data_IF_576715632808
#
_entry.id   IF_576715632808
#
_cell.length_a   1.000
_cell.length_b   1.000
_cell.length_c   1.000
_cell.angle_alpha   90.00
_cell.angle_beta   90.00
_cell.angle_gamma   90.00
#
_symmetry.space_group_name_H-M   'P 1'
#
loop_
_entity.id
_entity.type
_entity.pdbx_description
1 polymer ?
#
# COMPACT_ATOMS: atom_id res chain seq x y z
N UNK A 1 -22.47 2.91 3.69
CA UNK A 1 -21.31 3.15 3.63
C UNK A 1 -21.47 4.29 4.82
N UNK A 2 -20.24 4.33 5.90
CA UNK A 2 -20.64 5.40 7.18
C UNK A 2 -20.05 7.00 6.81
N UNK A 3 -20.13 7.91 7.30
CA UNK A 3 -19.88 9.55 6.89
C UNK A 3 -18.77 9.53 6.20
N UNK A 4 -17.40 9.29 7.19
CA UNK A 4 -16.46 9.26 7.34
C UNK A 4 -15.93 8.50 6.03
N UNK A 5 -15.90 7.31 5.64
CA UNK A 5 -15.56 6.58 4.62
C UNK A 5 -15.90 7.20 3.19
N UNK A 6 -17.16 7.65 2.93
CA UNK A 6 -17.99 8.58 2.18
C UNK A 6 -16.78 9.41 1.76
N UNK A 7 -16.55 10.78 2.61
CA UNK A 7 -15.93 11.55 2.56
C UNK A 7 -14.69 11.49 1.93
N UNK A 8 -13.42 10.18 2.46
CA UNK A 8 -12.38 9.99 2.04
C UNK A 8 -12.52 9.15 0.67
N UNK A 9 -13.32 8.84 0.25
CA UNK A 9 -13.52 8.50 -1.40
C UNK A 9 -13.55 10.00 -1.73
N UNK A 10 -14.42 10.81 -1.76
CA UNK A 10 -14.47 11.75 -2.01
C UNK A 10 -13.22 12.74 -2.24
N UNK A 11 -12.40 12.71 -1.29
CA UNK A 11 -11.09 13.27 -0.92
C UNK A 11 -9.80 12.49 -2.01
N UNK A 12 -10.33 11.59 -2.25
CA UNK A 12 -9.20 10.30 -3.00
C UNK A 12 -9.24 10.90 -4.40
N UNK A 13 -10.79 10.95 -4.60
CA UNK A 13 -11.11 11.62 -6.13
C UNK A 13 -10.60 13.25 -6.51
N UNK A 14 -10.92 13.76 -5.61
CA UNK A 14 -10.17 15.18 -5.30
C UNK A 14 -8.69 15.28 -5.33
N UNK A 15 -7.61 14.76 -4.86
CA UNK A 15 -6.99 14.01 -5.05
C UNK A 15 -6.17 13.81 -6.24
N UNK A 16 -6.65 12.74 -6.65
CA UNK A 16 -6.57 12.36 -7.86
C UNK A 16 -6.81 13.47 -9.18
N UNK A 17 -7.72 14.46 -9.10
CA UNK A 17 -8.21 15.78 -10.01
C UNK A 17 -7.00 16.71 -10.12
N UNK A 18 -5.75 16.21 -9.64
CA UNK A 18 -4.91 17.24 -9.71
C UNK A 18 -4.69 18.51 -9.45
N UNK A 19 -6.12 19.20 -9.15
CA UNK A 19 -6.59 20.22 -8.92
C UNK A 19 -5.99 21.16 -7.85
N UNK A 20 -5.15 22.03 -7.34
CA UNK A 20 -4.28 22.56 -5.92
C UNK A 20 -5.29 23.66 -5.44
N UNK A 21 -6.41 24.02 -6.08
CA UNK A 21 -7.71 24.61 -5.46
C UNK A 21 -8.89 23.96 -5.09
N UNK A 22 -8.64 22.44 -5.29
CA UNK A 22 -9.87 21.96 -4.45
C UNK A 22 -9.34 20.85 -3.55
N UNK A 23 -7.91 20.36 -3.66
CA UNK A 23 -7.38 19.39 -2.66
C UNK A 23 -6.67 20.41 -1.29
N UNK A 24 -6.62 21.43 -1.62
CA UNK A 24 -6.43 22.26 -0.27
C UNK A 24 -7.57 22.82 0.86
N UNK A 25 -9.03 23.16 0.22
CA UNK A 25 -9.92 23.12 1.37
C UNK A 25 -10.33 21.61 1.35
N UNK A 26 -10.21 21.17 0.42
CA UNK A 26 -11.10 19.61 0.77
C UNK A 26 -9.99 18.72 2.10
N UNK A 27 -8.49 18.98 2.27
CA UNK A 27 -8.12 18.84 3.40
C UNK A 27 -7.92 19.36 4.52
N UNK A 28 -8.19 20.88 4.65
CA UNK A 28 -8.59 21.26 5.52
C UNK A 28 -9.61 20.88 6.40
N UNK A 29 -10.81 20.38 5.31
CA UNK A 29 -12.32 20.33 5.86
C UNK A 29 -11.81 18.70 6.37
N UNK A 30 -11.03 18.19 6.54
CA UNK A 30 -10.64 16.68 6.61
C UNK A 30 -10.12 17.00 8.40
N UNK A 31 -9.67 17.91 8.65
CA UNK A 31 -9.59 18.67 9.83
C UNK A 31 -10.16 18.18 11.36
N UNK A 32 -11.92 18.91 10.59
CA UNK A 32 -13.01 18.54 11.29
C UNK A 32 -13.63 17.17 11.61
N UNK A 33 -13.12 16.31 11.21
CA UNK A 33 -13.36 14.94 11.40
C UNK A 33 -12.03 13.92 12.08
N UNK A 34 -12.75 13.53 12.86
CA UNK A 34 -11.76 11.98 14.03
C UNK A 34 -11.91 11.12 13.00
N UNK A 35 -10.72 10.91 11.64
CA UNK A 35 -10.10 9.45 10.88
C UNK A 35 -9.43 8.84 11.66
N UNK A 36 -9.67 7.65 11.69
CA UNK A 36 -9.23 6.30 12.11
C UNK A 36 -7.75 6.44 10.91
N UNK A 37 -6.72 5.54 11.46
CA UNK A 37 -6.19 4.81 10.61
C UNK A 37 -6.31 4.16 9.42
N UNK A 38 -6.97 3.18 9.95
CA UNK A 38 -8.21 2.04 8.64
C UNK A 38 -8.19 2.56 7.68
N UNK A 39 -8.97 3.86 7.93
CA UNK A 39 -9.76 4.45 6.75
C UNK A 39 -8.70 4.97 5.74
N UNK A 40 -7.66 5.88 6.57
CA UNK A 40 -7.26 6.63 5.66
C UNK A 40 -5.33 5.41 4.75
N UNK A 41 -5.89 4.27 5.44
CA UNK A 41 -4.81 3.23 4.71
C UNK A 41 -5.97 2.90 3.75
N UNK A 42 -6.97 2.49 4.07
CA UNK A 42 -7.95 1.92 3.14
C UNK A 42 -7.82 3.00 1.71
N UNK A 43 -7.20 3.89 1.63
CA UNK A 43 -7.66 4.93 0.49
C UNK A 43 -6.37 5.14 0.00
N UNK A 44 -5.18 4.56 0.45
CA UNK A 44 -3.69 4.92 -0.06
C UNK A 44 -3.32 6.73 -0.02
N UNK A 45 -3.99 7.40 0.67
CA UNK A 45 -4.00 8.79 0.26
C UNK A 45 -1.91 8.87 0.53
N UNK A 46 -1.09 8.44 0.67
CA UNK A 46 0.40 8.58 1.17
C UNK A 46 0.69 8.69 -0.87
N UNK A 47 0.15 7.49 -1.41
CA UNK A 47 0.37 7.30 -2.92
C UNK A 47 -0.08 8.19 -3.82
N UNK A 48 -1.26 7.85 -3.76
CA UNK A 48 -2.48 9.50 -4.08
C UNK A 48 -1.96 10.07 -4.46
N UNK A 49 -1.38 11.11 -2.92
CA UNK A 49 -0.29 12.33 -3.03
C UNK A 49 0.38 12.64 -3.82
N UNK A 50 1.75 11.30 -3.52
CA UNK A 50 2.67 11.43 -4.14
C UNK A 50 2.66 11.37 -5.84
N UNK A 51 1.78 10.27 -6.42
CA UNK A 51 1.41 10.76 -7.75
C UNK A 51 0.85 11.65 -8.23
N UNK A 52 -0.02 12.25 -7.74
CA UNK A 52 -1.05 13.81 -8.38
C UNK A 52 -0.50 14.91 -7.98
N UNK A 53 -0.31 15.45 -6.62
CA UNK A 53 0.01 16.64 -6.18
C UNK A 53 1.23 16.48 -5.41
N UNK A 54 2.11 16.22 -5.74
CA UNK A 54 3.47 16.62 -5.01
C UNK A 54 3.87 17.38 -4.95
N UNK A 55 3.91 18.59 -4.91
CA UNK A 55 4.06 20.04 -4.83
C UNK A 55 3.07 20.79 -3.88
N UNK A 56 1.95 19.89 -3.66
CA UNK A 56 0.74 20.67 -2.95
C UNK A 56 1.29 20.81 -1.38
N UNK A 57 1.25 21.80 -0.76
CA UNK A 57 1.80 21.77 0.65
C UNK A 57 1.32 21.14 1.50
N UNK A 58 -0.13 21.36 1.31
CA UNK A 58 -1.40 20.83 2.52
C UNK A 58 -1.21 19.30 2.29
N UNK A 59 -1.38 18.65 0.95
CA UNK A 59 -0.98 17.47 0.42
C UNK A 59 0.25 16.74 1.19
N UNK A 60 1.13 17.25 0.40
CA UNK A 60 2.20 17.04 1.11
C UNK A 60 2.64 16.45 2.81
N UNK A 61 2.37 17.81 4.08
CA UNK A 61 2.25 17.71 4.87
C UNK A 61 0.99 16.20 5.94
N UNK A 62 0.10 16.94 4.79
CA UNK A 62 -1.25 15.12 4.97
C UNK A 62 -0.40 13.72 4.96
N UNK A 63 0.53 13.88 3.82
CA UNK A 63 1.05 12.77 3.26
C UNK A 63 1.98 12.73 4.75
N UNK A 64 3.03 13.51 4.88
CA UNK A 64 4.10 13.65 6.30
C UNK A 64 3.60 12.99 7.63
N UNK A 65 2.36 13.90 7.89
CA UNK A 65 1.44 13.29 8.88
C UNK A 65 1.06 11.76 9.20
N UNK A 66 0.53 11.09 7.90
CA UNK A 66 0.36 9.63 7.81
C UNK A 66 1.30 8.96 8.35
N UNK A 67 2.53 9.40 7.23
CA UNK A 67 3.81 8.51 7.32
C UNK A 67 4.04 8.42 9.05
N UNK A 68 4.36 9.56 9.23
CA UNK A 68 5.02 9.83 10.46
C UNK A 68 4.26 8.60 11.71
N UNK A 69 2.74 8.90 12.05
CA UNK A 69 1.79 8.31 12.83
C UNK A 69 2.29 7.07 12.64
N UNK A 70 2.43 6.26 11.25
CA UNK A 70 2.24 4.88 10.81
C UNK A 70 3.84 4.68 11.44
N UNK A 71 5.00 5.16 11.27
CA UNK A 71 5.84 4.61 11.40
C UNK A 71 6.17 4.37 12.90
N UNK A 72 5.90 5.79 13.54
CA UNK A 72 5.80 5.51 14.85
C UNK A 72 4.83 4.47 15.74
N UNK A 73 3.49 3.93 15.35
CA UNK A 73 2.90 2.63 15.34
C UNK A 73 3.81 0.88 14.92
N UNK A 74 3.88 1.95 13.86
CA UNK A 74 5.19 0.41 13.74
C UNK A 74 6.25 -0.16 14.37
N UNK A 75 6.98 0.87 14.68
CA UNK A 75 7.73 1.15 15.21
C UNK A 75 7.54 0.43 16.85
N UNK A 76 6.29 0.82 17.59
CA UNK A 76 6.00 0.64 18.71
C UNK A 76 5.61 -1.02 18.36
N UNK A 77 5.03 -1.21 17.36
CA UNK A 77 4.61 -2.85 17.60
C UNK A 77 5.78 -3.86 17.60
N UNK A 78 6.61 -3.48 16.69
CA UNK A 78 8.04 -4.27 16.21
C UNK A 78 8.63 -5.32 17.06
N UNK A 79 8.88 -4.78 18.36
CA UNK A 79 9.43 -5.07 19.51
C UNK A 79 8.36 -6.20 19.86
N UNK A 80 6.93 -6.08 20.00
CA UNK A 80 6.42 -6.96 20.24
C UNK A 80 6.26 -7.92 19.45
N UNK A 81 6.14 -7.79 18.02
CA UNK A 81 5.81 -8.90 17.13
C UNK A 81 7.24 -9.89 16.99
N UNK A 82 8.34 -9.51 17.42
CA UNK A 82 9.60 -10.38 17.44
C UNK A 82 9.15 -11.06 18.81
N UNK A 83 8.66 -10.54 19.47
CA UNK A 83 8.76 -11.33 20.90
C UNK A 83 7.68 -12.46 21.19
N UNK A 84 6.49 -12.37 20.02
CA UNK A 84 5.79 -13.13 20.04
C UNK A 84 6.08 -13.90 19.12
N UNK A 85 6.79 -13.87 17.99
CA UNK A 85 7.41 -14.84 16.78
C UNK A 85 8.45 -15.59 17.99
N UNK A 86 9.36 -15.17 18.72
CA UNK A 86 10.09 -15.56 19.64
C UNK A 86 9.21 -16.86 20.66
N UNK A 87 8.18 -16.24 21.28
CA UNK A 87 7.15 -17.13 22.53
C UNK A 87 6.59 -18.35 21.47
N UNK A 88 6.01 -17.92 20.00
CA UNK A 88 4.94 -18.54 19.26
C UNK A 88 6.69 -20.15 19.06
N UNK A 89 7.23 -19.63 18.74
CA UNK A 89 8.62 -20.67 18.29
C UNK A 89 9.10 -21.58 19.86
N UNK A 90 9.01 -21.15 20.79
CA UNK A 90 8.40 -21.30 21.89
C UNK A 90 9.68 -22.18 22.62
N UNK A 91 8.91 -23.26 22.89
CA UNK A 91 9.80 -24.61 23.30
C UNK A 91 10.46 -25.66 21.96
N UNK A 92 9.89 -25.48 20.70
CA UNK A 92 9.68 -26.25 19.74
C UNK A 92 11.50 -25.91 18.63
N UNK A 93 12.17 -26.79 18.85
CA UNK A 93 13.65 -26.43 18.79
C UNK A 93 13.37 -26.10 17.21
N UNK A 94 12.61 -26.85 16.31
CA UNK A 94 12.65 -26.47 15.24
C UNK A 94 11.38 -25.87 14.64
N UNK A 95 11.30 -25.15 13.16
CA UNK A 95 11.02 -24.30 12.96
C UNK A 95 10.95 -24.74 11.46
N UNK A 96 9.60 -24.08 10.74
CA UNK A 96 8.88 -24.61 9.53
C UNK A 96 10.30 -23.70 8.61
N UNK A 97 10.39 -24.14 7.47
CA UNK A 97 11.61 -23.50 6.37
C UNK A 97 11.62 -22.67 6.03
N UNK A 98 9.90 -21.50 5.96
CA UNK A 98 9.77 -20.28 5.77
C UNK A 98 10.18 -19.12 7.09
N UNK A 99 10.05 -20.05 8.01
CA UNK A 99 10.31 -19.05 9.50
C UNK A 99 11.92 -19.19 9.30
N UNK A 100 12.33 -20.47 9.15
CA UNK A 100 13.75 -20.04 9.33
C UNK A 100 14.41 -19.22 7.72
N UNK A 101 13.76 -19.32 6.69
CA UNK A 101 14.20 -18.34 5.80
C UNK A 101 13.84 -17.07 6.03
N UNK A 102 13.15 -16.41 6.71
CA UNK A 102 12.31 -15.47 6.85
C UNK A 102 13.61 -14.36 8.35
N UNK A 103 14.12 -15.43 9.07
CA UNK A 103 14.86 -14.96 10.11
C UNK A 103 16.59 -15.02 9.35
N UNK A 104 16.81 -15.67 8.88
CA UNK A 104 18.08 -15.62 7.75
C UNK A 104 17.69 -14.43 6.70
N UNK A 105 16.96 -13.74 6.34
CA UNK A 105 16.96 -12.83 5.51
C UNK A 105 16.94 -11.41 6.40
N UNK A 106 16.03 -11.64 7.58
CA UNK A 106 16.42 -10.12 8.51
C UNK A 106 17.57 -9.77 8.95
N UNK A 107 18.45 -10.90 9.10
CA UNK A 107 19.61 -11.15 9.42
C UNK A 107 20.44 -9.83 8.23
N UNK A 108 19.97 -9.72 7.11
CA UNK A 108 20.18 -9.35 6.02
C UNK A 108 19.79 -7.39 5.91
N UNK A 109 19.24 -7.45 6.62
CA UNK A 109 18.66 -6.06 7.05
C UNK A 109 19.87 -4.85 7.77
N UNK A 110 19.36 -3.79 7.73
CA UNK A 110 20.44 -2.55 7.96
C UNK A 110 19.72 -2.47 9.57
N UNK A 111 18.52 -2.76 9.90
CA UNK A 111 18.09 -2.39 11.29
C UNK A 111 18.32 -3.46 12.03
N UNK A 112 19.34 -2.99 12.80
CA UNK A 112 20.19 -3.96 13.82
C UNK A 112 19.32 -4.70 14.87
N UNK A 113 18.14 -3.87 15.60
CA UNK A 113 16.98 -4.67 16.05
C UNK A 113 16.41 -5.68 15.85
N UNK A 114 15.97 -5.97 14.57
CA UNK A 114 15.68 -7.08 13.35
C UNK A 114 16.70 -8.22 13.32
N UNK A 115 18.21 -7.91 13.11
CA UNK A 115 19.33 -8.35 13.11
C UNK A 115 19.48 -9.40 14.52
N UNK A 116 19.17 -8.45 15.71
CA UNK A 116 19.96 -9.07 16.85
C UNK A 116 18.25 -9.98 17.22
N UNK A 117 17.19 -9.61 17.01
CA UNK A 117 16.13 -10.22 17.40
C UNK A 117 15.97 -11.64 16.66
N UNK A 118 16.44 -11.59 15.18
CA UNK A 118 16.72 -12.92 14.30
C UNK A 118 17.88 -13.86 15.03
N UNK A 119 18.79 -12.86 15.45
CA UNK A 119 20.14 -13.70 16.23
C UNK A 119 19.66 -14.83 16.94
N UNK A 120 19.09 -13.63 18.01
CA UNK A 120 18.23 -14.33 19.39
C UNK A 120 17.87 -15.57 19.14
N UNK A 121 16.69 -15.26 18.48
CA UNK A 121 15.29 -17.17 17.84
C UNK A 121 16.45 -17.85 16.98
N UNK A 122 16.96 -17.97 16.35
CA UNK A 122 18.25 -18.61 15.58
C UNK A 122 18.79 -19.26 16.91
N UNK A 123 19.61 -18.77 18.02
CA UNK A 123 20.59 -19.20 18.83
C UNK A 123 19.46 -20.20 19.41
N UNK A 124 18.56 -20.05 19.75
CA UNK A 124 16.88 -21.36 19.98
C UNK A 124 17.02 -22.43 19.27
N UNK A 125 17.24 -22.44 17.90
CA UNK A 125 16.63 -23.37 16.94
C UNK A 125 17.70 -24.33 16.75
N UNK A 126 17.17 -25.56 16.27
CA UNK A 126 18.61 -26.75 16.08
C UNK A 126 18.25 -26.97 14.29
N UNK A 127 19.27 -27.16 13.74
CA UNK A 127 19.67 -26.87 12.43
C UNK A 127 19.73 -28.15 12.20
N UNK A 128 19.68 -28.60 10.86
CA UNK A 128 20.19 -29.51 9.88
C UNK A 128 21.54 -29.12 9.28
N UNK A 129 22.66 -29.99 9.44
CA UNK A 129 23.61 -29.52 8.50
C UNK A 129 23.64 -28.73 7.40
N UNK A 130 22.31 -29.68 6.68
CA UNK A 130 22.04 -29.12 5.14
C UNK A 130 21.16 -27.76 4.94
N UNK A 131 20.73 -27.56 6.21
CA UNK A 131 20.00 -25.83 6.55
C UNK A 131 21.25 -24.62 6.88
N UNK A 132 22.27 -25.29 7.65
CA UNK A 132 23.66 -24.41 8.22
C UNK A 132 24.14 -24.33 6.57
N UNK A 133 24.40 -25.37 5.74
CA UNK A 133 25.39 -25.33 4.56
C UNK A 133 24.47 -24.00 3.63
N UNK A 134 23.08 -24.62 3.24
CA UNK A 134 22.23 -24.32 2.21
C UNK A 134 22.04 -22.33 2.41
N UNK A 135 21.34 -22.69 3.67
CA UNK A 135 20.87 -21.28 4.00
C UNK A 135 22.26 -20.00 4.57
N UNK A 136 23.58 -20.51 4.53
CA UNK A 136 24.82 -20.01 4.73
C UNK A 136 24.29 -19.17 6.47
N UNK A 137 24.06 -20.31 7.14
CA UNK A 137 23.45 -19.24 8.47
C UNK A 137 24.80 -19.01 9.08
N UNK A 138 25.82 -19.52 8.99
CA UNK A 138 27.16 -19.31 10.04
C UNK A 138 28.06 -17.97 8.95
N UNK A 139 28.47 -17.97 7.80
CA UNK A 139 28.67 -17.15 7.29
C UNK A 139 28.24 -15.82 7.16
N UNK A 140 26.42 -15.64 7.75
CA UNK A 140 25.81 -14.66 7.77
C UNK A 140 26.06 -14.40 9.23
N UNK A 141 25.76 -15.19 10.23
CA UNK A 141 26.02 -14.70 11.34
C UNK A 141 27.36 -13.99 11.61
N UNK A 142 28.48 -14.23 11.54
CA UNK A 142 29.63 -14.04 11.54
C UNK A 142 30.25 -12.58 10.61
N UNK A 143 29.13 -12.27 9.77
CA UNK A 143 28.97 -10.81 9.12
C UNK A 143 28.56 -9.77 10.11
N UNK A 144 28.07 -10.13 11.22
CA UNK A 144 27.18 -9.37 11.96
C UNK A 144 27.44 -9.62 13.59
N UNK A 145 28.53 -10.41 14.07
CA UNK A 145 28.69 -10.78 15.27
C UNK A 145 29.66 -9.99 16.11
N UNK A 146 30.70 -9.17 15.32
CA UNK A 146 31.24 -8.06 15.42
C UNK A 146 30.34 -6.76 16.44
N UNK A 147 29.66 -6.44 15.77
CA UNK A 147 27.79 -5.62 15.83
C UNK A 147 27.04 -6.08 16.64
N UNK A 148 26.69 -7.55 16.78
CA UNK A 148 25.54 -8.38 17.66
C UNK A 148 26.33 -9.61 18.53
N UNK A 149 26.07 -9.01 19.75
CA UNK A 149 26.11 -10.78 20.94
C UNK A 149 25.69 -11.40 20.70
N UNK A 150 24.71 -11.52 19.99
CA UNK A 150 23.66 -12.63 19.48
C UNK A 150 24.41 -13.65 18.61
N UNK A 151 24.89 -12.51 17.75
CA UNK A 151 25.41 -13.19 16.11
C UNK A 151 26.57 -14.30 16.87
N UNK A 152 27.52 -13.84 18.05
CA UNK A 152 28.18 -14.47 18.43
C UNK A 152 28.12 -15.69 19.12
N UNK A 153 26.69 -15.56 19.99
CA UNK A 153 26.33 -16.66 20.53
C UNK A 153 26.07 -17.60 19.58
N UNK A 154 25.14 -17.74 18.36
CA UNK A 154 24.64 -18.19 16.85
C UNK A 154 26.15 -18.95 17.09
N UNK A 155 27.10 -18.37 16.32
CA UNK A 155 28.15 -18.88 15.42
C UNK A 155 28.65 -19.73 16.34
N UNK A 156 29.17 -19.38 17.86
CA UNK A 156 29.89 -20.60 18.90
C UNK A 156 28.99 -21.89 19.05
N UNK A 157 27.35 -21.73 18.97
CA UNK A 157 26.48 -22.77 18.99
C UNK A 157 26.70 -23.28 17.72
N UNK A 158 26.51 -23.13 16.72
CA UNK A 158 26.88 -23.35 14.87
C UNK A 158 28.22 -24.17 15.39
N UNK A 159 29.23 -23.94 15.45
CA UNK A 159 30.31 -24.45 15.68
C UNK A 159 30.52 -25.67 16.19
N UNK A 160 29.93 -25.61 17.74
CA UNK A 160 29.28 -27.04 18.47
C UNK A 160 28.75 -28.19 17.72
N UNK A 161 27.66 -27.73 17.23
CA UNK A 161 26.95 -28.43 16.16
C UNK A 161 27.95 -29.25 15.30
N UNK A 162 28.68 -28.55 14.14
CA UNK A 162 29.43 -29.24 13.15
C UNK A 162 30.29 -29.99 13.79
N UNK A 163 31.00 -29.80 15.10
CA UNK A 163 31.83 -30.57 15.76
C UNK A 163 31.14 -31.86 16.38
N UNK A 164 29.65 -31.71 16.97
CA UNK A 164 28.81 -33.11 17.34
C UNK A 164 28.83 -34.04 16.00
N UNK A 165 28.09 -33.44 14.84
CA UNK A 165 27.91 -34.12 13.87
C UNK A 165 28.70 -34.83 12.88
N UNK A 166 29.90 -34.23 13.22
CA UNK A 166 31.33 -35.24 12.68
C UNK A 166 31.28 -36.81 13.58
N UNK A 167 30.74 -36.41 14.33
CA UNK A 167 30.41 -37.85 15.60
C UNK A 167 29.05 -39.23 15.44
N UNK A 168 28.32 -38.25 14.31
CA UNK A 168 27.18 -39.44 13.57
C UNK A 168 26.20 -39.32 14.26
N UNK A 169 25.27 -38.44 14.86
CA UNK A 169 24.79 -38.01 15.73
C UNK A 169 23.23 -38.12 14.64
N UNK A 170 22.58 -38.64 14.18
CA UNK A 170 21.28 -37.87 13.35
C UNK A 170 20.23 -37.32 14.04
N UNK A 171 19.35 -36.18 13.52
CA UNK A 171 17.79 -36.18 13.90
C UNK A 171 17.15 -36.64 13.12
N UNK A 172 16.63 -37.70 12.98
CA UNK A 172 15.26 -37.39 12.27
C UNK A 172 13.87 -36.59 12.92
N UNK A 173 13.39 -36.21 12.21
CA UNK A 173 12.03 -35.78 13.02
C UNK A 173 11.25 -34.68 11.78
N UNK A 174 9.49 -34.53 12.07
CA UNK A 174 8.57 -34.38 11.63
C UNK A 174 8.53 -33.11 10.62
N UNK A 175 8.08 -32.94 9.69
CA UNK A 175 7.66 -31.63 8.95
C UNK A 175 6.51 -31.06 9.20
N UNK A 176 6.28 -29.98 10.43
CA UNK A 176 5.19 -29.24 10.68
C UNK A 176 4.90 -27.91 9.61
N UNK A 177 4.02 -28.13 9.02
CA UNK A 177 2.88 -27.35 8.28
C UNK A 177 2.57 -26.22 8.75
N UNK A 178 3.71 -25.26 9.52
CA UNK A 178 3.37 -23.79 10.03
C UNK A 178 3.37 -23.11 8.92
N UNK A 179 2.47 -22.85 8.03
CA UNK A 179 2.22 -21.50 7.22
C UNK A 179 1.30 -20.65 7.42
N UNK A 180 0.17 -20.81 8.32
CA UNK A 180 -0.55 -19.97 7.77
C UNK A 180 -0.99 -18.96 9.43
N UNK A 181 0.62 -18.76 10.19
CA UNK A 181 0.63 -18.19 11.63
C UNK A 181 0.64 -16.29 10.96
N UNK A 182 -0.40 -15.99 11.56
CA UNK A 182 -0.73 -14.39 11.70
C UNK A 182 0.59 -13.25 11.93
N UNK A 183 1.49 -14.25 12.73
CA UNK A 183 2.55 -13.20 13.61
C UNK A 183 3.44 -13.54 12.46
N UNK A 184 3.55 -14.34 12.13
CA UNK A 184 4.61 -14.53 10.82
C UNK A 184 4.36 -14.04 9.10
N UNK A 185 3.48 -13.63 9.21
CA UNK A 185 2.55 -13.38 8.20
C UNK A 185 3.16 -11.34 8.28
N UNK A 186 2.75 -11.03 9.40
CA UNK A 186 2.74 -9.79 9.65
C UNK A 186 4.99 -9.21 9.73
N UNK A 187 5.46 -10.66 10.23
CA UNK A 187 6.79 -10.12 10.15
C UNK A 187 7.37 -10.50 8.69
N UNK A 188 6.31 -11.50 7.70
CA UNK A 188 6.88 -11.34 6.19
C UNK A 188 6.60 -9.62 5.48
N UNK A 189 5.43 -9.11 5.92
CA UNK A 189 5.47 -7.99 5.46
C UNK A 189 6.62 -6.79 6.19
N UNK A 190 6.58 -6.96 7.58
CA UNK A 190 7.78 -5.87 7.80
C UNK A 190 9.31 -6.27 6.82
N UNK A 191 9.56 -7.57 6.65
CA UNK A 191 10.60 -7.96 6.02
C UNK A 191 10.50 -8.04 4.69
N UNK A 192 9.63 -7.80 3.96
CA UNK A 192 9.29 -6.60 2.61
C UNK A 192 9.27 -5.21 2.36
N UNK A 193 8.75 -5.04 3.45
CA UNK A 193 8.71 -3.35 3.10
C UNK A 193 10.11 -2.77 4.17
N UNK A 194 11.47 -3.40 4.86
CA UNK A 194 12.46 -3.32 4.79
C UNK A 194 13.07 -3.20 3.46
N UNK A 195 13.39 -4.37 2.89
CA UNK A 195 13.90 -4.89 1.64
C UNK A 195 13.40 -3.79 0.36
N UNK A 196 12.12 -3.37 0.47
CA UNK A 196 12.00 -2.16 -0.40
C UNK A 196 12.60 -0.66 -0.56
N UNK A 197 13.08 -0.85 0.93
CA UNK A 197 13.55 0.20 1.51
C UNK A 197 15.12 0.73 1.19
N UNK A 198 15.68 -0.55 0.81
CA UNK A 198 17.34 -0.90 0.80
C UNK A 198 17.08 -0.12 -0.74
N UNK A 199 16.42 -0.59 -1.88
CA UNK A 199 16.24 -0.65 -3.20
C UNK A 199 17.12 -1.58 -3.81
N UNK A 200 17.48 -2.74 -3.01
CA UNK A 200 18.27 -4.25 -3.52
C UNK A 200 17.79 -4.78 -4.27
N UNK A 201 17.43 -5.51 -5.17
CA UNK A 201 16.61 -6.14 -6.24
C UNK A 201 17.00 -7.52 -5.72
N UNK A 202 18.06 -7.80 -5.22
CA UNK A 202 18.30 -9.26 -4.85
C UNK A 202 17.74 -9.65 -3.81
N UNK A 203 17.20 -8.64 -2.87
CA UNK A 203 16.93 -8.76 -1.43
C UNK A 203 15.26 -8.63 -1.55
N UNK A 204 14.89 -7.69 -2.63
CA UNK A 204 13.59 -7.56 -2.72
C UNK A 204 12.88 -8.65 -3.38
N UNK A 205 13.59 -9.46 -4.33
CA UNK A 205 12.81 -10.49 -5.11
C UNK A 205 12.72 -11.44 -4.40
N UNK A 206 14.25 -11.88 -3.01
CA UNK A 206 14.05 -12.82 -2.17
C UNK A 206 12.76 -12.97 -1.80
N UNK A 207 12.42 -11.67 -0.98
CA UNK A 207 11.36 -11.30 -0.16
C UNK A 207 10.14 -11.63 -0.70
N UNK A 208 9.40 -11.03 -2.07
CA UNK A 208 8.92 -11.18 -2.91
C UNK A 208 8.35 -12.73 -3.19
N UNK A 209 9.74 -13.89 -3.51
CA UNK A 209 9.37 -15.03 -3.59
C UNK A 209 8.34 -15.77 -2.34
N UNK A 210 9.72 -15.36 -0.73
CA UNK A 210 9.50 -15.52 0.46
C UNK A 210 7.56 -15.59 0.73
N UNK A 211 7.37 -14.63 0.08
CA UNK A 211 5.77 -13.69 0.05
C UNK A 211 4.76 -14.58 -0.67
N UNK A 212 5.67 -14.79 -1.82
CA UNK A 212 4.86 -15.91 -3.15
C UNK A 212 4.13 -16.95 -2.10
N UNK A 213 4.50 -17.76 -1.41
CA UNK A 213 4.18 -19.08 -0.84
C UNK A 213 3.02 -18.59 0.24
N UNK A 214 2.90 -16.91 0.44
CA UNK A 214 1.62 -16.37 1.79
C UNK A 214 0.58 -15.95 0.43
N UNK A 215 -0.70 -16.34 1.26
CA UNK A 215 -1.42 -14.98 0.79
C UNK A 215 -1.99 -13.99 1.74
N UNK A 216 -0.79 -12.87 1.73
CA UNK A 216 -1.33 -11.90 2.92
C UNK A 216 -2.47 -11.39 2.51
N UNK A 217 -3.40 -10.45 3.28
CA UNK A 217 -4.64 -9.70 3.14
C UNK A 217 -4.03 -8.42 2.83
N UNK A 218 -5.23 -8.06 1.81
CA UNK A 218 -5.05 -6.30 1.15
C UNK A 218 -4.49 -5.47 2.37
N UNK A 219 -5.16 -6.01 3.74
CA UNK A 219 -5.12 -4.87 4.78
C UNK A 219 -3.66 -5.18 5.04
N UNK A 220 -3.06 -6.09 5.08
CA UNK A 220 -1.31 -6.43 5.38
C UNK A 220 -0.37 -4.91 4.39
N UNK A 221 -0.65 -5.19 2.77
CA UNK A 221 -0.29 -4.60 2.35
C UNK A 221 -0.32 -3.04 2.83
N UNK A 222 -1.41 -2.96 2.78
CA UNK A 222 -1.76 -1.32 3.20
C UNK A 222 -1.05 -1.21 4.41
N UNK A 223 -1.43 -1.59 5.56
CA UNK A 223 -0.44 -1.50 6.58
C UNK A 223 1.18 -1.51 6.94
N UNK A 224 1.32 -2.16 5.90
CA UNK A 224 3.32 -1.93 5.74
C UNK A 224 3.85 -0.86 4.61
N UNK A 225 2.45 -0.22 3.56
CA UNK A 225 2.49 0.97 2.65
C UNK A 225 3.14 0.31 1.07
N UNK A 226 3.37 -1.28 1.04
CA UNK A 226 3.77 -1.74 0.14
C UNK A 226 3.60 -1.16 -0.96
N UNK A 227 2.78 -0.40 -1.82
CA UNK A 227 2.20 0.46 -2.92
C UNK A 227 3.10 1.70 -2.72
N UNK A 228 2.82 2.24 -1.85
CA UNK A 228 3.62 3.31 -1.71
C UNK A 228 5.37 2.99 -1.68
N UNK A 229 6.04 2.25 -1.45
CA UNK A 229 7.06 1.92 -1.36
C UNK A 229 7.67 1.33 -2.57
N UNK A 230 6.64 0.47 -3.24
CA UNK A 230 7.16 0.38 -5.33
C UNK A 230 7.27 1.72 -6.01
N UNK A 231 6.18 2.54 -5.21
CA UNK A 231 6.49 4.01 -5.83
C UNK A 231 6.97 4.86 -5.74
N UNK A 232 7.57 4.69 -4.55
CA UNK A 232 8.39 6.10 -4.21
C UNK A 232 9.98 5.69 -4.22
N UNK A 233 10.47 4.31 -4.89
CA UNK A 233 11.02 3.92 -4.66
C UNK A 233 11.64 3.67 -6.47
N UNK A 234 10.54 3.16 -7.24
CA UNK A 234 10.79 3.14 -8.95
C UNK A 234 11.09 1.52 -9.04
N UNK A 235 10.75 0.59 -7.67
CA UNK A 235 11.06 -0.76 -7.74
C UNK A 235 10.48 -1.24 -9.18
N UNK A 236 11.38 -1.98 -10.60
CA UNK A 236 11.23 -2.87 -11.46
C UNK A 236 10.21 -4.18 -11.06
N UNK A 237 11.97 -4.36 -9.88
CA UNK A 237 11.56 -5.98 -9.95
C UNK A 237 10.06 -6.49 -9.10
N UNK A 238 9.56 -5.03 -8.58
CA UNK A 238 8.01 -5.51 -7.81
C UNK A 238 6.91 -5.38 -8.83
N UNK A 239 7.33 -4.58 -9.89
CA UNK A 239 5.70 -4.48 -10.86
C UNK A 239 4.55 -5.65 -10.66
N UNK A 240 4.97 -6.92 -10.80
CA UNK A 240 3.88 -7.71 -10.51
C UNK A 240 3.35 -7.43 -9.56
N UNK A 241 3.91 -7.71 -8.30
CA UNK A 241 3.58 -7.28 -7.00
C UNK A 241 2.64 -5.99 -7.21
N UNK A 242 3.07 -4.89 -7.63
CA UNK A 242 2.05 -3.61 -8.06
C UNK A 242 1.12 -4.09 -8.61
N UNK A 243 0.68 -4.34 -10.03
CA UNK A 243 -0.37 -5.29 -10.69
C UNK A 243 -1.38 -5.72 -9.70
N UNK A 244 -0.72 -6.84 -9.09
CA UNK A 244 -1.68 -7.77 -8.35
C UNK A 244 -2.09 -6.94 -7.24
N UNK A 245 -1.44 -5.91 -6.40
CA UNK A 245 -2.00 -4.97 -5.47
C UNK A 245 -2.80 -3.93 -6.04
N UNK A 246 -2.83 -3.56 -6.82
CA UNK A 246 -3.84 -2.65 -7.65
C UNK A 246 -5.36 -3.44 -8.22
N UNK A 247 -4.93 -4.75 -9.17
CA UNK A 247 -6.20 -5.55 -9.21
C UNK A 247 -6.77 -5.79 -8.05
N UNK A 248 -6.76 -6.65 -6.82
CA UNK A 248 -6.99 -6.64 -5.62
C UNK A 248 -7.75 -5.79 -4.76
N UNK A 249 -6.78 -4.75 -5.10
CA UNK A 249 -7.77 -3.37 -4.52
C UNK A 249 -8.78 -2.69 -5.32
N UNK A 250 -9.25 -2.90 -6.35
CA UNK A 250 -9.81 -2.75 -7.49
C UNK A 250 -11.01 -3.86 -7.56
N UNK A 251 -11.07 -4.90 -7.12
CA UNK A 251 -11.92 -5.96 -6.89
C UNK A 251 -12.31 -5.73 -5.22
N UNK A 252 -11.57 -5.59 -4.20
CA UNK A 252 -12.12 -5.51 -2.79
C UNK A 252 -12.78 -4.02 -2.45
N UNK A 253 -12.72 -3.39 -3.14
CA UNK A 253 -13.37 -1.75 -3.51
C UNK A 253 -14.52 -1.59 -4.12
N UNK A 254 -14.70 -2.21 -5.17
CA UNK A 254 -15.31 -2.21 -6.55
C UNK A 254 -17.39 -1.45 -5.29
N UNK A 255 -17.44 -2.71 -4.71
CA UNK A 255 -18.52 -2.02 -4.53
C UNK A 255 -18.91 -0.99 -3.14
N UNK A 256 -17.63 -0.80 -2.59
CA UNK A 256 -17.52 0.76 -1.93
C UNK A 256 -17.10 1.74 -3.05
N UNK A 257 -16.88 1.81 -3.79
CA UNK A 257 -16.82 2.59 -4.96
C UNK A 257 -17.90 2.76 -5.53
N UNK A 258 -18.62 2.08 -5.72
CA UNK A 258 -20.13 2.29 -6.14
C UNK A 258 -21.39 2.68 -5.61
N UNK A 259 -21.07 2.32 -4.23
CA UNK A 259 -21.81 2.96 -3.33
C UNK A 259 -21.76 4.83 -2.80
N UNK A 260 -20.21 4.93 -2.66
CA UNK A 260 -19.47 6.17 -2.47
C UNK A 260 -20.41 7.02 -3.41
N UNK A 261 -19.78 6.37 -4.97
CA UNK A 261 -20.26 6.91 -6.41
C UNK A 261 -22.04 7.34 -6.39
N UNK A 262 -22.63 6.50 -5.82
CA UNK A 262 -24.01 6.95 -5.87
C UNK A 262 -24.88 7.97 -4.95
N UNK A 263 -24.33 7.81 -3.87
CA UNK A 263 -24.36 8.56 -2.93
C UNK A 263 -24.11 9.86 -3.32
N UNK A 264 -22.54 9.85 -3.61
CA UNK A 264 -21.92 11.31 -4.11
C UNK A 264 -22.84 12.01 -5.57
N UNK A 265 -23.19 11.29 -6.20
CA UNK A 265 -23.79 12.08 -7.24
C UNK A 265 -25.87 12.03 -7.32
N UNK A 266 -25.98 11.51 -6.16
CA UNK A 266 -27.49 11.79 -5.51
C UNK A 266 -27.69 13.11 -4.53
N UNK A 267 -26.17 13.19 -3.95
CA UNK A 267 -26.14 14.71 -2.79
C UNK A 267 -25.57 15.53 -3.95
N UNK A 268 -25.01 15.93 -4.86
CA UNK A 268 -24.88 16.71 -6.33
C UNK A 268 -26.03 17.03 -6.80
N UNK A 269 -27.00 16.62 -7.38
CA UNK A 269 -28.39 16.62 -7.93
C UNK A 269 -28.89 17.53 -7.29
N UNK A 270 -28.76 17.48 -5.91
CA UNK A 270 -29.64 18.18 -4.73
C UNK A 270 -28.88 19.21 -4.24
N UNK A 271 -27.51 19.60 -4.68
CA UNK A 271 -27.02 21.10 -4.77
C UNK A 271 -26.90 21.87 -5.87
N UNK A 272 -27.79 23.14 -5.80
CA UNK A 272 -27.42 24.65 -6.20
C UNK A 272 -26.95 25.57 -5.77
N UNK A 273 -25.83 26.10 -6.39
CA UNK A 273 -25.17 25.74 -7.70
C UNK A 273 -23.77 24.27 -7.76
N UNK A 274 -23.97 24.11 -8.75
CA UNK A 274 -23.23 22.92 -8.99
C UNK A 274 -21.68 23.76 -8.42
N UNK A 275 -20.83 23.35 -7.61
CA UNK A 275 -19.66 23.00 -7.30
C UNK A 275 -18.41 22.95 -8.67
N UNK A 276 -17.80 23.81 -8.58
CA UNK A 276 -16.18 23.07 -8.94
C UNK A 276 -15.16 21.56 -8.50
N UNK A 277 -15.38 21.55 -7.19
CA UNK A 277 -15.29 19.97 -6.69
C UNK A 277 -16.66 19.31 -6.74
N UNK A 278 -17.79 19.34 -7.39
CA UNK A 278 -18.65 18.29 -7.94
C UNK A 278 -17.86 17.82 -9.12
N UNK A 279 -17.52 19.06 -9.63
CA UNK A 279 -17.39 18.71 -11.71
C UNK A 279 -15.97 18.04 -11.44
N UNK A 280 -15.30 18.36 -10.95
CA UNK A 280 -13.72 17.50 -10.63
C UNK A 280 -13.92 16.14 -10.26
N UNK A 281 -14.36 15.81 -9.52
CA UNK A 281 -14.98 14.23 -8.37
C UNK A 281 -15.68 13.84 -10.06
N UNK A 282 -16.40 14.22 -10.33
CA UNK A 282 -17.15 13.92 -11.36
C UNK A 282 -16.53 13.51 -12.45
N UNK A 283 -15.91 14.22 -13.41
CA UNK A 283 -14.53 14.27 -14.38
C UNK A 283 -13.55 12.74 -13.77
N UNK A 284 -13.16 13.00 -12.56
CA UNK A 284 -12.22 11.51 -11.97
C UNK A 284 -13.12 10.19 -12.22
N UNK A 285 -14.51 10.08 -11.89
CA UNK A 285 -14.96 9.12 -12.63
C UNK A 285 -15.48 8.56 -13.66
N UNK A 286 -14.86 9.32 -14.81
CA UNK A 286 -15.14 9.42 -16.18
C UNK A 286 -13.99 8.16 -16.55
N UNK A 287 -12.91 8.51 -16.24
CA UNK A 287 -11.84 7.77 -16.36
C UNK A 287 -11.65 6.23 -15.44
N UNK A 288 -13.19 5.41 -14.97
CA UNK A 288 -13.01 4.39 -14.81
C UNK A 288 -14.25 3.76 -15.86
N UNK A 289 -13.99 2.42 -15.47
CA UNK A 289 -14.65 1.51 -16.92
C UNK A 289 -15.82 1.16 -16.52
N UNK A 290 -16.44 1.48 -15.30
CA UNK A 290 -17.52 1.21 -15.14
C UNK A 290 -19.05 1.91 -15.61
N UNK A 291 -19.42 1.27 -16.85
CA UNK A 291 -20.83 2.06 -18.08
C UNK A 291 -21.68 2.54 -16.87
N UNK A 292 -22.67 2.45 -15.67
CA UNK A 292 -23.16 2.85 -14.96
C UNK A 292 -22.62 4.62 -14.14
N UNK A 293 -21.43 3.99 -14.15
CA UNK A 293 -20.75 5.49 -13.20
C UNK A 293 -20.40 6.23 -14.11
N UNK A 294 -19.93 5.93 -15.62
CA UNK A 294 -19.82 6.92 -16.60
C UNK A 294 -20.89 7.09 -17.51
N UNK A 295 -22.09 6.73 -17.96
CA UNK A 295 -23.37 6.93 -17.80
C UNK A 295 -23.85 8.09 -16.94
N UNK A 296 -24.11 8.14 -15.92
CA UNK A 296 -24.70 8.42 -14.76
C UNK A 296 -23.75 9.71 -15.05
N UNK A 297 -22.76 9.78 -14.72
CA UNK A 297 -21.98 11.46 -14.70
C UNK A 297 -22.34 11.93 -16.06
N UNK A 298 -22.18 11.47 -17.29
CA UNK A 298 -22.89 12.23 -18.26
C UNK A 298 -24.15 12.60 -18.44
N UNK A 299 -25.24 12.43 -17.94
CA UNK A 299 -26.14 12.48 -17.61
C UNK A 299 -26.09 13.98 -16.86
N UNK A 300 -25.56 13.69 -15.55
CA UNK A 300 -25.50 14.82 -14.69
C UNK A 300 -25.19 16.24 -15.40
N UNK A 301 -23.94 15.85 -16.00
CA UNK A 301 -23.30 16.62 -17.21
C UNK A 301 -24.43 17.64 -17.96
N UNK A 302 -24.58 16.51 -18.44
CA UNK A 302 -25.91 17.36 -19.29
C UNK A 302 -27.14 17.77 -18.80
N UNK A 303 -27.47 17.86 -17.95
CA UNK A 303 -28.91 17.88 -16.93
C UNK A 303 -28.35 18.93 -15.77
N UNK A 304 -27.70 19.52 -15.77
CA UNK A 304 -26.95 20.19 -14.25
C UNK A 304 -26.16 21.69 -15.40
N UNK A 305 -26.48 22.64 -14.90
CA UNK A 305 -25.86 23.93 -14.58
C UNK A 305 -24.86 24.61 -14.57
N UNK A 306 -23.61 23.70 -15.45
CA UNK A 306 -22.17 23.84 -15.27
C UNK A 306 -21.98 25.06 -16.05
N UNK A 307 -21.00 25.42 -15.48
CA UNK A 307 -19.92 26.56 -16.60
C UNK A 307 -18.91 26.30 -17.40
N UNK A 308 -18.93 27.12 -18.48
CA UNK A 308 -17.60 26.71 -19.32
C UNK A 308 -16.51 26.40 -18.56
N UNK A 309 -16.54 28.08 -17.64
CA UNK A 309 -15.28 27.99 -16.69
C UNK A 309 -15.09 26.53 -15.70
N UNK A 310 -15.79 26.09 -15.28
CA UNK A 310 -16.08 24.52 -14.59
C UNK A 310 -15.46 23.58 -15.37
N UNK A 311 -15.97 23.62 -16.33
CA UNK A 311 -15.02 22.41 -17.31
C UNK A 311 -13.62 22.72 -17.81
N UNK A 312 -13.31 24.26 -18.23
CA UNK A 312 -12.11 24.07 -18.13
C UNK A 312 -11.29 23.70 -17.05
N UNK A 313 -11.24 24.32 -16.06
CA UNK A 313 -11.06 24.19 -15.01
C UNK A 313 -10.31 22.77 -14.68
N UNK A 314 -11.17 21.98 -14.71
CA UNK A 314 -11.08 20.20 -14.68
C UNK A 314 -10.72 19.87 -15.50
N UNK A 315 -10.41 20.24 -16.90
CA UNK A 315 -10.11 19.40 -17.92
C UNK A 315 -11.20 18.47 -18.33
N UNK A 316 -12.32 18.44 -18.24
CA UNK A 316 -13.44 17.62 -18.31
C UNK A 316 -13.66 17.35 -19.87
N UNK A 317 -13.66 18.47 -20.80
CA UNK A 317 -13.74 17.78 -22.18
C UNK A 317 -12.93 17.33 -22.59
N UNK A 318 -11.45 17.14 -22.41
CA UNK A 318 -10.36 16.29 -22.57
C UNK A 318 -10.89 14.83 -22.51
N UNK A 319 -10.89 14.77 -21.29
CA UNK A 319 -11.38 13.12 -20.70
C UNK A 319 -12.95 12.82 -21.45
N UNK A 320 -13.99 13.69 -21.31
CA UNK A 320 -15.23 13.34 -22.22
C UNK A 320 -15.26 12.85 -23.69
N UNK A 321 -13.77 13.84 -24.32
CA UNK A 321 -13.26 13.43 -25.83
C UNK A 321 -12.57 11.87 -25.86
N UNK A 322 -12.19 11.39 -24.73
CA UNK A 322 -11.82 9.97 -24.60
C UNK A 322 -12.86 8.99 -24.96
N UNK A 323 -14.17 9.82 -24.60
CA UNK A 323 -15.45 8.58 -25.00
C UNK A 323 -16.13 8.78 -26.19
N UNK A 324 -15.52 9.39 -27.06
CA UNK A 324 -16.23 9.86 -28.71
C UNK A 324 -17.27 8.43 -28.86
N UNK A 325 -17.43 7.41 -28.62
CA UNK A 325 -18.18 6.07 -29.07
C UNK A 325 -19.51 6.27 -27.79
N UNK A 326 -19.18 7.10 -26.98
CA UNK A 326 -21.15 7.49 -26.50
C UNK A 326 -21.73 8.77 -27.02
N UNK A 327 -23.05 8.68 -27.24
CA UNK A 327 -24.09 9.35 -27.54
C UNK A 327 -23.96 10.38 -26.48
N UNK A 328 -23.61 10.22 -25.41
CA UNK A 328 -24.27 11.05 -24.17
C UNK A 328 -23.06 11.77 -24.17
N UNK A 329 -21.92 11.35 -24.56
CA UNK A 329 -20.56 12.30 -24.57
C UNK A 329 -20.46 13.32 -25.60
N UNK A 330 -20.49 12.64 -26.18
CA UNK A 330 -21.00 13.69 -28.19
C UNK A 330 -21.82 15.11 -27.66
N UNK A 331 -23.23 14.65 -26.79
CA UNK A 331 -23.97 15.55 -26.51
C UNK A 331 -23.55 16.50 -25.36
N UNK A 332 -22.73 16.45 -24.24
CA UNK A 332 -21.72 16.70 -23.44
C UNK A 332 -20.93 17.64 -24.18
N UNK A 333 -19.96 17.35 -25.17
CA UNK A 333 -19.10 18.17 -25.95
C UNK A 333 -19.91 18.94 -26.77
N UNK A 334 -21.24 18.82 -27.27
CA UNK A 334 -21.66 19.62 -28.06
C UNK A 334 -22.05 20.71 -26.73
N UNK A 335 -22.64 20.61 -26.00
CA UNK A 335 -23.12 21.77 -24.96
C UNK A 335 -21.69 22.76 -24.21
N UNK A 336 -20.86 22.03 -24.14
CA UNK A 336 -19.46 22.26 -23.85
C UNK A 336 -19.20 23.71 -24.96
N UNK A 337 -19.06 23.01 -26.59
CA UNK A 337 -19.21 24.27 -27.42
C UNK A 337 -20.40 24.91 -27.54
N UNK A 338 -21.20 24.73 -27.41
CA UNK A 338 -22.50 26.16 -27.35
C UNK A 338 -22.04 27.26 -25.92
N UNK A 339 -21.63 26.56 -25.00
CA UNK A 339 -21.20 27.16 -24.01
C UNK A 339 -20.10 28.58 -24.62
N UNK A 340 -19.18 28.09 -25.27
CA UNK A 340 -18.14 28.40 -25.66
C UNK A 340 -18.54 29.71 -27.04
N UNK A 341 -19.18 29.37 -27.48
CA UNK A 341 -19.93 30.30 -28.47
C UNK A 341 -20.69 31.39 -27.87
N UNK A 342 -21.68 30.79 -27.03
CA UNK A 342 -22.31 32.01 -26.62
C UNK A 342 -21.65 33.17 -25.32
N UNK A 343 -20.29 33.08 -24.92
CA UNK A 343 -19.54 33.53 -24.18
C UNK A 343 -18.61 34.24 -24.92
N UNK A 344 -18.22 34.18 -26.25
CA UNK A 344 -18.05 34.80 -27.92
C UNK A 344 -18.71 36.16 -27.99
N UNK A 345 -20.21 36.17 -27.86
CA UNK A 345 -21.41 36.52 -28.36
C UNK A 345 -20.98 38.10 -27.00
N UNK A 346 -21.07 37.83 -26.15
CA UNK A 346 -21.00 38.68 -24.66
C UNK A 346 -19.67 39.58 -24.92
N UNK A 347 -18.96 39.34 -25.28
CA UNK A 347 -18.03 40.83 -25.69
C UNK A 347 -18.25 41.46 -27.37
N UNK A 348 -19.10 41.11 -28.15
CA UNK A 348 -19.39 42.20 -29.20
C UNK A 348 -20.52 43.56 -28.43
#
# INVERSE_FOLDING_TARGET
MSTINYKMHVLAKIIASENDEMISPAIKDLNNYKVSMETLEKHNIPLLITQNCPYNPFAMNLKSMILQWKNEQLQAEQPRLLTKLAEHLGSNRHCSQLVLQLLIGLMNLENMELVRSSCRILSKLEFKLEEIERLEILERAMKVQEQVEEASELVMKILEQLEQEDSGIFVEDEEDEGGENPIVMEICMLYLAECLKTEDNLKITSAITLLGTLAPSLALYRKYNIQYLIYQHGIKCALELWDMLEHTEHLEMAQEKLEAFKKFITESYNQSPVTGTTVAVLTEHLKEDEEFVVRSTLEFFLKMPISLEQFEQNRSEFVIRELEESDLAVLVIRKIEELRNSKKFDFK
#
